data_IF_189869172970
#
_entry.id   IF_189869172970
#
_cell.length_a   1.000
_cell.length_b   1.000
_cell.length_c   1.000
_cell.angle_alpha   90.00
_cell.angle_beta   90.00
_cell.angle_gamma   90.00
#
_symmetry.space_group_name_H-M   'P 1'
#
loop_
_entity.id
_entity.type
_entity.pdbx_description
1 polymer ?
#
# COMPACT_ATOMS: atom_id res chain seq x y z
N UNK A 1 -26.44 24.21 11.01
CA UNK A 1 -25.18 24.15 9.94
C UNK A 1 -24.20 22.55 10.48
N UNK A 2 -23.32 22.20 9.03
CA UNK A 2 -22.84 21.59 9.38
C UNK A 2 -23.58 19.51 9.34
N UNK A 3 -23.40 19.39 8.24
CA UNK A 3 -23.52 17.53 8.07
C UNK A 3 -22.28 16.92 7.81
N UNK A 4 -22.39 16.18 9.30
CA UNK A 4 -21.16 15.01 8.95
C UNK A 4 -21.80 13.63 8.42
N UNK A 5 -21.24 13.13 7.39
CA UNK A 5 -21.60 11.80 7.27
C UNK A 5 -20.56 10.97 7.59
N UNK A 6 -20.61 10.21 8.20
CA UNK A 6 -19.70 9.38 9.33
C UNK A 6 -19.78 8.14 8.64
N UNK A 7 -19.37 8.04 7.67
CA UNK A 7 -18.96 6.78 6.55
C UNK A 7 -18.32 5.86 7.72
N UNK A 8 -18.42 4.59 7.40
CA UNK A 8 -17.65 3.73 8.27
C UNK A 8 -15.59 4.16 7.36
N UNK A 9 -15.01 4.72 8.02
CA UNK A 9 -13.68 4.73 6.97
C UNK A 9 -13.09 3.31 7.20
N UNK A 10 -12.07 3.48 5.78
CA UNK A 10 -11.12 2.10 5.38
C UNK A 10 -10.44 1.89 6.77
N UNK A 11 -10.51 0.47 6.97
CA UNK A 11 -9.93 -0.38 7.95
C UNK A 11 -8.24 0.33 7.90
N UNK A 12 -8.10 1.14 9.42
CA UNK A 12 -6.69 1.03 9.85
C UNK A 12 -5.89 -0.23 8.95
N UNK A 13 -4.55 0.03 8.15
CA UNK A 13 -3.82 -0.61 7.79
C UNK A 13 -3.14 -1.88 9.12
N UNK A 14 -3.31 -1.44 10.09
CA UNK A 14 -2.88 -2.23 11.34
C UNK A 14 -1.37 -1.25 11.77
N UNK A 15 -0.81 -1.79 13.02
CA UNK A 15 0.87 -0.96 13.22
C UNK A 15 1.51 -0.90 12.22
N UNK A 16 2.11 0.15 11.37
CA UNK A 16 3.49 0.40 10.95
C UNK A 16 4.40 1.38 11.09
N UNK A 17 5.37 0.93 10.76
CA UNK A 17 6.74 2.01 11.50
C UNK A 17 7.24 2.80 9.89
N UNK A 18 7.07 3.79 9.78
CA UNK A 18 7.94 4.29 9.26
C UNK A 18 8.65 4.84 8.55
N UNK A 19 9.55 4.45 7.60
CA UNK A 19 10.98 4.14 7.15
C UNK A 19 11.29 5.45 6.19
N UNK A 20 12.70 5.75 6.36
CA UNK A 20 13.09 6.34 4.92
C UNK A 20 14.44 6.31 4.95
N UNK A 21 14.62 6.63 3.77
CA UNK A 21 15.38 5.32 3.01
C UNK A 21 16.05 6.33 2.25
N UNK A 22 17.14 6.64 1.59
CA UNK A 22 17.99 7.12 0.15
C UNK A 22 18.15 6.03 -0.60
N UNK A 23 17.58 6.27 -2.12
CA UNK A 23 17.59 5.49 -3.11
C UNK A 23 18.02 6.21 -4.25
N UNK A 24 18.86 5.12 -4.90
CA UNK A 24 19.06 5.56 -6.44
C UNK A 24 18.17 5.82 -7.07
N UNK A 25 17.93 7.27 -8.23
CA UNK A 25 17.01 7.65 -8.82
C UNK A 25 16.52 6.60 -9.34
N UNK A 26 17.46 6.09 -10.31
CA UNK A 26 17.16 4.95 -11.84
C UNK A 26 16.29 3.78 -10.60
N UNK A 27 16.57 3.59 -9.58
CA UNK A 27 16.31 2.33 -8.89
C UNK A 27 14.62 2.59 -8.60
N UNK A 28 14.60 4.10 -7.89
CA UNK A 28 13.59 4.45 -7.49
C UNK A 28 12.47 4.63 -8.54
N UNK A 29 13.09 5.08 -9.94
CA UNK A 29 12.18 4.86 -10.68
C UNK A 29 11.63 3.79 -11.74
N UNK A 30 12.32 2.77 -11.14
CA UNK A 30 12.79 1.31 -11.68
C UNK A 30 10.86 0.59 -10.78
N UNK A 31 10.93 0.77 -9.66
CA UNK A 31 10.09 0.78 -8.70
C UNK A 31 8.73 1.69 -8.86
N UNK A 32 8.59 2.80 -9.27
CA UNK A 32 7.44 3.42 -9.70
C UNK A 32 6.61 2.40 -10.84
N UNK A 33 7.38 2.59 -11.54
CA UNK A 33 7.24 2.14 -13.11
C UNK A 33 6.37 0.17 -12.90
N UNK A 34 7.09 -0.03 -11.78
CA UNK A 34 6.44 -1.98 -11.53
C UNK A 34 5.54 -1.81 -10.44
N UNK A 35 5.05 -0.87 -9.81
CA UNK A 35 4.40 -0.08 -8.72
C UNK A 35 2.70 -0.02 -9.74
N UNK A 36 3.05 0.79 -10.95
CA UNK A 36 2.24 1.74 -11.82
C UNK A 36 1.62 0.42 -12.27
N UNK A 37 2.69 -0.74 -13.09
CA UNK A 37 2.30 -1.79 -13.81
C UNK A 37 1.21 -2.73 -13.16
N UNK A 38 1.30 -2.82 -11.55
CA UNK A 38 0.36 -3.95 -11.37
C UNK A 38 -0.84 -3.04 -10.27
N UNK A 39 -0.91 -1.67 -10.77
CA UNK A 39 -1.99 -1.04 -10.14
C UNK A 39 -2.02 -0.61 -8.53
N UNK A 40 -1.29 -0.98 -7.98
CA UNK A 40 -0.46 -0.88 -6.52
C UNK A 40 -0.01 0.09 -6.26
N UNK A 41 0.60 1.20 -5.00
CA UNK A 41 0.59 2.20 -4.49
C UNK A 41 2.52 1.93 -4.55
N UNK A 42 3.38 2.43 -4.52
CA UNK A 42 4.76 2.68 -4.64
C UNK A 42 5.22 1.83 -3.11
N UNK A 43 4.48 2.55 -2.05
CA UNK A 43 4.83 1.96 -0.73
C UNK A 43 4.33 0.79 -0.64
N UNK A 44 3.38 -0.15 -0.97
CA UNK A 44 2.93 -1.67 -0.90
C UNK A 44 3.51 -2.58 -2.25
N UNK A 45 4.14 -1.75 -3.17
CA UNK A 45 5.08 -2.88 -3.77
C UNK A 45 6.29 -3.17 -3.02
N UNK A 46 7.40 -1.48 -2.25
CA UNK A 46 8.11 -1.50 -1.64
C UNK A 46 8.15 -2.94 -0.52
N UNK A 47 6.88 -2.67 -0.02
CA UNK A 47 6.55 -3.86 1.74
C UNK A 47 6.05 -5.11 0.88
N UNK A 48 5.78 -5.22 0.11
CA UNK A 48 5.76 -7.10 -0.63
C UNK A 48 7.00 -7.36 -1.16
N UNK A 49 8.18 -6.69 -1.81
CA UNK A 49 8.85 -6.72 -2.51
C UNK A 49 9.71 -7.23 -1.02
N UNK A 50 10.68 -6.53 0.07
CA UNK A 50 10.82 -6.78 1.18
C UNK A 50 10.50 -8.34 1.74
N UNK A 51 8.88 -7.57 2.10
CA UNK A 51 8.70 -9.53 2.39
C UNK A 51 8.46 -10.24 2.18
N UNK A 52 8.27 -10.47 0.35
CA UNK A 52 8.97 -11.86 -0.04
C UNK A 52 10.67 -12.07 -0.06
N UNK A 53 11.19 -11.26 -0.13
CA UNK A 53 12.76 -11.09 0.11
C UNK A 53 12.95 -12.01 1.84
N UNK A 54 12.40 -11.46 2.58
CA UNK A 54 12.83 -12.18 4.31
C UNK A 54 11.60 -12.90 4.61
N UNK A 55 10.91 -13.72 3.36
CA UNK A 55 10.32 -15.51 3.66
C UNK A 55 8.71 -14.13 4.46
N UNK A 56 8.23 -13.23 4.15
CA UNK A 56 7.55 -12.96 5.36
C UNK A 56 6.32 -12.81 4.12
N UNK A 57 5.97 -12.89 3.22
CA UNK A 57 4.21 -12.71 2.52
C UNK A 57 3.42 -11.96 2.65
N UNK A 58 3.02 -12.45 3.98
CA UNK A 58 1.87 -12.76 4.65
C UNK A 58 1.61 -11.44 5.87
N UNK A 59 2.67 -10.84 5.88
CA UNK A 59 2.84 -9.90 6.42
C UNK A 59 2.74 -8.39 5.37
N UNK A 60 2.48 -8.61 4.38
CA UNK A 60 1.65 -7.22 3.44
C UNK A 60 0.11 -7.93 2.83
N UNK A 61 -0.30 -7.23 3.49
CA UNK A 61 -2.26 -7.85 3.30
C UNK A 61 -2.27 -6.88 1.99
N UNK A 62 -3.17 -7.61 1.28
CA UNK A 62 -3.44 -7.02 -0.09
C UNK A 62 -5.26 -6.71 0.12
N UNK A 63 -5.40 -5.01 0.22
CA UNK A 63 -6.54 -4.57 0.13
C UNK A 63 -6.97 -4.63 -1.02
N UNK A 64 -7.59 -5.54 -1.98
CA UNK A 64 -8.16 -5.14 -3.13
C UNK A 64 -9.05 -3.59 -2.61
N UNK A 65 -9.10 -2.66 -3.77
CA UNK A 65 -10.30 -2.05 -3.15
C UNK A 65 -11.68 -2.57 -3.83
N UNK A 66 -11.91 -3.77 -3.44
CA UNK A 66 -13.43 -4.67 -3.39
C UNK A 66 -14.03 -4.42 -2.00
N UNK A 67 -14.61 -2.93 -2.13
CA UNK A 67 -15.89 -2.95 -1.25
C UNK A 67 -16.93 -1.94 -1.77
N UNK A 68 -17.19 -2.44 -2.81
CA UNK A 68 -17.70 -1.40 -3.87
C UNK A 68 -19.38 -2.41 -2.79
N UNK A 69 -19.89 -1.60 -1.59
CA UNK A 69 -21.14 -1.87 -1.26
C UNK A 69 -22.12 -1.77 -2.16
N UNK A 70 -22.71 -2.50 -2.58
CA UNK A 70 -24.27 -2.73 -3.46
C UNK A 70 -25.21 -2.17 -2.47
N UNK A 71 -26.09 -1.45 -3.90
CA UNK A 71 -26.84 0.00 -3.93
C UNK A 71 -27.66 -0.02 -2.39
#
# INVERSE_FOLDING_TARGET
>A
MATTRSGPGRPALGERTRMTVRVPSDVYDALRREAKARGISMNQYVAEVAAAHLGMPKAVSHFDDQEAIPA
#
